data_IF_125855938503
#
_entry.id   IF_125855938503
#
_cell.length_a   1.000
_cell.length_b   1.000
_cell.length_c   1.000
_cell.angle_alpha   90.00
_cell.angle_beta   90.00
_cell.angle_gamma   90.00
#
_symmetry.space_group_name_H-M   'P 1'
#
loop_
_entity.id
_entity.type
_entity.pdbx_description
1 polymer ?
#
# COMPACT_ATOMS: atom_id res chain seq x y z
N UNK A 1 -23.68 -16.94 7.56
CA UNK A 1 -22.17 -16.54 8.35
C UNK A 1 -21.71 -15.54 8.59
N UNK A 2 -21.31 -15.17 10.36
CA UNK A 2 -20.93 -13.92 10.55
C UNK A 2 -19.66 -13.66 9.75
N UNK A 3 -19.70 -12.70 9.14
CA UNK A 3 -18.76 -11.58 8.54
C UNK A 3 -17.82 -11.25 9.25
N UNK A 4 -18.05 -11.04 10.74
CA UNK A 4 -17.35 -10.16 11.36
C UNK A 4 -16.28 -11.96 12.55
N UNK A 5 -16.93 -12.62 12.06
CA UNK A 5 -15.87 -13.75 12.68
C UNK A 5 -16.09 -14.66 11.41
N UNK A 6 -15.12 -14.14 10.35
CA UNK A 6 -14.85 -15.28 9.15
C UNK A 6 -13.69 -16.01 10.21
N UNK A 7 -13.43 -17.10 9.80
CA UNK A 7 -11.57 -18.12 10.16
C UNK A 7 -10.97 -17.06 9.19
N UNK A 8 -9.69 -17.30 9.92
CA UNK A 8 -8.93 -16.65 9.06
C UNK A 8 -7.94 -17.38 7.42
N UNK A 9 -8.71 -18.71 7.37
CA UNK A 9 -8.06 -19.52 6.08
C UNK A 9 -9.48 -18.99 5.41
N UNK A 10 -10.72 -18.84 5.51
CA UNK A 10 -11.50 -18.37 4.98
C UNK A 10 -10.95 -16.77 4.24
N UNK A 11 -10.82 -16.14 5.30
CA UNK A 11 -10.02 -14.98 4.96
C UNK A 11 -9.27 -14.63 3.99
N UNK A 12 -7.75 -15.56 4.06
CA UNK A 12 -6.85 -15.78 3.50
C UNK A 12 -7.82 -16.29 1.61
N UNK A 13 -8.31 -16.87 1.66
CA UNK A 13 -8.90 -17.47 0.32
C UNK A 13 -9.45 -16.56 -0.40
N UNK A 14 -10.47 -15.76 0.60
CA UNK A 14 -11.41 -14.49 0.18
C UNK A 14 -10.27 -13.19 -0.58
N UNK A 15 -9.36 -13.24 0.21
CA UNK A 15 -7.90 -12.28 0.21
C UNK A 15 -7.32 -12.44 -1.10
N UNK A 16 -6.90 -13.58 -1.37
CA UNK A 16 -6.04 -14.36 -2.81
C UNK A 16 -7.15 -14.06 -3.66
N UNK A 17 -8.58 -14.21 -3.48
CA UNK A 17 -9.28 -14.29 -4.63
C UNK A 17 -9.30 -12.86 -4.83
N UNK A 18 -9.45 -11.68 -3.90
CA UNK A 18 -9.74 -10.55 -4.83
C UNK A 18 -8.70 -9.54 -4.95
N UNK A 19 -7.47 -10.22 -4.41
CA UNK A 19 -6.32 -9.70 -5.36
C UNK A 19 -6.22 -10.33 -6.89
N UNK A 20 -6.73 -11.49 -6.93
CA UNK A 20 -7.06 -11.80 -8.52
C UNK A 20 -7.54 -11.29 -9.24
N UNK A 21 -9.09 -10.84 -8.71
CA UNK A 21 -10.06 -10.05 -9.42
C UNK A 21 -9.51 -8.35 -9.94
N UNK A 22 -8.54 -7.85 -8.69
CA UNK A 22 -7.78 -6.61 -8.36
C UNK A 22 -7.17 -6.27 -9.55
N UNK A 23 -6.51 -7.65 -9.70
CA UNK A 23 -5.32 -7.56 -11.01
C UNK A 23 -5.84 -7.91 -12.35
N UNK A 24 -6.85 -8.87 -12.19
CA UNK A 24 -7.40 -8.74 -13.67
C UNK A 24 -8.47 -7.15 -14.08
N UNK A 25 -8.69 -7.09 -12.86
CA UNK A 25 -9.46 -5.59 -13.30
C UNK A 25 -8.64 -4.28 -13.64
N UNK A 26 -7.07 -4.52 -13.22
CA UNK A 26 -5.77 -3.04 -13.39
C UNK A 26 -5.55 -3.14 -15.07
N UNK A 27 -5.81 -4.95 -15.32
CA UNK A 27 -5.56 -5.23 -16.55
C UNK A 27 -6.45 -4.69 -17.52
N UNK A 28 -7.90 -4.52 -17.46
CA UNK A 28 -8.76 -4.30 -18.10
C UNK A 28 -8.63 -2.35 -18.06
N UNK A 29 -8.43 -2.27 -17.32
CA UNK A 29 -7.88 -0.60 -17.13
C UNK A 29 -6.92 0.07 -18.15
N UNK A 30 -6.07 -1.14 -18.64
CA UNK A 30 -5.02 -0.82 -19.83
C UNK A 30 -3.75 -0.71 -19.24
N UNK A 31 -3.63 -1.49 -17.75
CA UNK A 31 -1.90 -1.38 -17.49
C UNK A 31 -1.32 -2.78 -18.30
N UNK A 32 -0.06 -2.53 -18.05
CA UNK A 32 0.78 -3.76 -18.54
C UNK A 32 0.65 -4.76 -17.52
N UNK A 33 1.18 -6.14 -17.78
CA UNK A 33 1.16 -7.31 -17.13
C UNK A 33 2.52 -6.93 -16.30
N UNK A 34 3.35 -6.98 -16.91
CA UNK A 34 4.75 -6.76 -16.49
C UNK A 34 5.90 -5.12 -16.92
N UNK A 35 6.57 -4.84 -17.06
CA UNK A 35 7.35 -3.68 -17.28
C UNK A 35 7.07 -3.99 -18.77
N UNK A 36 7.51 -2.75 -19.35
CA UNK A 36 7.33 -2.62 -20.94
C UNK A 36 9.21 -2.70 -21.65
N UNK A 37 9.97 -2.81 -20.51
CA UNK A 37 10.85 -3.46 -20.99
C UNK A 37 11.16 -4.53 -21.19
N UNK A 38 10.15 -5.77 -20.96
CA UNK A 38 10.27 -6.93 -21.48
C UNK A 38 11.21 -7.83 -20.59
N UNK A 39 11.03 -7.29 -19.01
CA UNK A 39 11.39 -8.26 -17.74
C UNK A 39 11.10 -7.48 -16.94
N UNK A 40 11.45 -8.69 -16.02
CA UNK A 40 10.72 -8.57 -14.13
C UNK A 40 12.25 -8.51 -13.29
N UNK A 41 12.39 -6.97 -12.81
CA UNK A 41 13.07 -7.07 -11.31
C UNK A 41 12.70 -7.50 -9.88
N UNK A 42 13.74 -8.17 -9.62
CA UNK A 42 12.86 -8.08 -7.76
C UNK A 42 13.27 -7.12 -7.09
N UNK A 43 13.82 -5.72 -7.46
CA UNK A 43 14.55 -4.82 -7.01
C UNK A 43 14.53 -4.12 -8.30
N UNK A 44 13.72 -2.31 -8.33
CA UNK A 44 14.22 -1.58 -8.80
C UNK A 44 14.64 -0.15 -7.91
N UNK A 45 15.73 -0.06 -7.96
CA UNK A 45 16.01 1.43 -7.05
C UNK A 45 17.67 2.19 -7.38
N UNK A 46 17.95 2.59 -8.48
CA UNK A 46 18.84 3.67 -8.73
C UNK A 46 18.46 4.68 -8.53
N UNK A 47 16.69 5.09 -9.09
CA UNK A 47 16.41 6.79 -9.16
C UNK A 47 14.50 6.14 -8.86
N UNK A 48 14.02 7.20 -8.50
CA UNK A 48 12.42 6.89 -8.89
C UNK A 48 12.17 8.14 -10.11
N UNK A 49 13.12 8.19 -10.45
CA UNK A 49 12.68 9.32 -11.75
C UNK A 49 12.84 8.72 -12.94
N UNK A 50 12.44 7.45 -12.99
CA UNK A 50 12.26 6.42 -14.37
C UNK A 50 10.76 5.95 -14.83
N UNK A 51 10.55 5.90 -16.18
CA UNK A 51 9.48 4.92 -16.47
C UNK A 51 9.53 3.36 -15.89
N UNK A 52 10.63 2.91 -15.59
CA UNK A 52 10.77 1.32 -14.78
C UNK A 52 10.17 1.93 -13.49
N UNK A 53 9.95 2.91 -12.80
CA UNK A 53 8.89 2.88 -11.36
C UNK A 53 7.83 2.59 -11.75
N UNK A 54 7.58 1.77 -10.34
CA UNK A 54 6.26 0.89 -10.45
C UNK A 54 5.93 -0.19 -11.78
N UNK A 55 7.27 -0.58 -12.07
CA UNK A 55 6.68 -1.73 -13.58
C UNK A 55 7.48 -3.01 -12.73
N UNK A 56 7.94 -3.47 -11.66
CA UNK A 56 8.76 -4.35 -11.15
C UNK A 56 8.14 -4.63 -10.18
N UNK A 57 9.13 -6.23 -9.24
CA UNK A 57 7.84 -6.68 -7.97
C UNK A 57 8.29 -5.98 -6.87
N UNK A 58 9.42 -4.78 -6.66
CA UNK A 58 9.76 -4.22 -5.57
C UNK A 58 10.45 -2.72 -5.73
N UNK A 59 10.06 -1.93 -5.70
CA UNK A 59 10.56 -0.60 -5.63
C UNK A 59 10.42 -0.05 -4.33
N UNK A 60 11.12 1.46 -4.03
CA UNK A 60 10.97 2.50 -3.23
C UNK A 60 10.05 2.64 -2.64
N UNK A 61 8.48 2.99 -3.50
CA UNK A 61 7.05 2.56 -3.06
C UNK A 61 6.90 1.97 -2.40
N UNK A 62 7.40 -0.10 -2.04
CA UNK A 62 6.59 -1.28 -1.93
C UNK A 62 6.79 -0.60 0.40
N UNK A 63 7.66 0.59 0.40
CA UNK A 63 7.96 0.45 1.50
C UNK A 63 7.03 1.46 1.99
N UNK A 64 5.94 1.96 1.59
CA UNK A 64 4.48 2.76 1.46
C UNK A 64 3.46 1.41 1.65
N UNK A 65 3.64 0.61 0.76
CA UNK A 65 2.80 -0.40 1.07
C UNK A 65 2.69 -0.95 2.35
N UNK A 66 3.94 -1.25 2.98
CA UNK A 66 4.23 -2.35 4.21
C UNK A 66 3.80 -1.28 5.02
N UNK A 67 3.72 0.23 4.80
CA UNK A 67 2.83 1.08 5.83
C UNK A 67 1.47 1.49 5.70
N UNK A 68 0.67 1.08 4.42
CA UNK A 68 -0.50 0.78 4.56
C UNK A 68 -0.67 0.04 5.10
N UNK A 69 -0.36 -1.40 5.28
CA UNK A 69 -0.73 -2.30 6.04
C UNK A 69 -0.81 -2.56 7.49
N UNK A 70 0.18 -0.95 7.75
CA UNK A 70 0.25 -0.70 9.55
C UNK A 70 -0.99 0.01 9.76
N UNK A 71 -1.34 0.95 8.60
CA UNK A 71 -2.42 1.94 8.59
C UNK A 71 -3.45 1.10 9.07
N UNK A 72 -3.87 0.49 8.27
CA UNK A 72 -5.50 0.22 7.76
C UNK A 72 -5.71 -1.35 8.99
N UNK A 73 -4.23 -1.30 9.22
CA UNK A 73 -4.57 -2.50 10.47
C UNK A 73 -5.10 -1.75 11.48
N UNK A 74 -4.47 -0.38 12.29
CA UNK A 74 -4.78 0.20 13.09
C UNK A 74 -6.18 0.87 13.06
N UNK A 75 -6.05 1.26 11.91
CA UNK A 75 -7.61 1.77 11.43
C UNK A 75 -8.69 0.76 11.68
N UNK A 76 -8.43 -0.49 11.49
CA UNK A 76 -9.84 -1.44 11.76
C UNK A 76 -9.75 -1.82 13.17
N UNK A 77 -8.81 -1.37 13.65
CA UNK A 77 -8.98 -1.87 15.02
C UNK A 77 -9.36 -0.93 15.83
N UNK A 78 -9.14 0.50 15.46
CA UNK A 78 -10.02 1.67 16.31
C UNK A 78 -11.34 1.54 15.95
N UNK A 79 -11.64 1.19 14.51
CA UNK A 79 -13.26 1.10 14.25
C UNK A 79 -13.88 -0.10 14.81
N UNK A 80 -13.74 -0.81 15.25
CA UNK A 80 -13.66 -2.19 15.74
C UNK A 80 -13.82 -1.94 16.99
N UNK A 81 -13.18 -0.82 17.67
CA UNK A 81 -12.96 -0.42 19.17
C UNK A 81 -13.79 0.28 19.75
N UNK A 82 -14.15 1.28 18.79
CA UNK A 82 -15.55 2.09 19.01
C UNK A 82 -17.00 1.66 18.64
N UNK A 83 -16.84 0.48 17.97
CA UNK A 83 -18.34 -0.38 18.41
C UNK A 83 -18.22 -1.19 19.23
N UNK A 84 -17.74 -1.24 20.10
CA UNK A 84 -17.54 -2.31 21.39
C UNK A 84 -16.92 -4.08 20.90
N UNK A 85 -16.99 -4.00 19.86
CA UNK A 85 -16.01 -5.27 19.23
C UNK A 85 -14.56 -5.66 18.63
N UNK A 86 -14.11 -4.95 19.34
CA UNK A 86 -12.66 -5.31 19.88
C UNK A 86 -12.15 -5.18 21.07
N UNK A 87 -11.48 -6.24 22.04
CA UNK A 87 -11.04 -6.39 23.04
C UNK A 87 -9.54 -6.78 22.71
N UNK A 88 -8.25 -5.95 22.75
CA UNK A 88 -6.71 -6.44 22.91
C UNK A 88 -6.58 -6.99 23.76
N UNK A 89 -7.37 -7.69 23.78
CA UNK A 89 -6.79 -9.56 24.59
C UNK A 89 -6.02 -10.70 23.71
N UNK A 90 -5.12 -11.29 24.23
CA UNK A 90 -4.17 -12.58 23.62
C UNK A 90 -5.43 -13.22 22.98
N UNK A 91 -6.64 -13.47 23.85
CA UNK A 91 -7.39 -14.65 23.67
C UNK A 91 -8.73 -13.30 22.40
N UNK A 92 -8.32 -13.11 21.18
CA UNK A 92 -9.42 -12.56 20.41
C UNK A 92 -10.35 -13.04 20.67
N UNK A 93 -11.67 -12.03 21.23
CA UNK A 93 -12.74 -12.26 22.13
C UNK A 93 -13.58 -12.91 21.29
N UNK A 94 -14.86 -14.50 21.41
CA UNK A 94 -15.95 -14.41 20.89
C UNK A 94 -16.71 -12.96 20.20
N UNK A 95 -17.05 -12.10 20.41
CA UNK A 95 -17.76 -11.09 20.49
C UNK A 95 -16.71 -9.92 19.31
N UNK A 96 -15.78 -10.06 18.92
CA UNK A 96 -15.26 -9.10 18.30
C UNK A 96 -14.68 -9.48 16.79
N UNK A 97 -14.16 -8.64 15.89
CA UNK A 97 -13.91 -8.57 14.54
C UNK A 97 -12.34 -9.26 14.67
N UNK A 98 -12.32 -10.62 13.60
CA UNK A 98 -11.58 -11.30 13.59
C UNK A 98 -10.45 -10.87 12.74
N UNK A 99 -9.17 -11.15 13.36
CA UNK A 99 -8.35 -10.61 12.10
C UNK A 99 -8.73 -11.06 10.57
N UNK A 100 -8.99 -12.03 10.36
CA UNK A 100 -9.66 -12.20 9.10
C UNK A 100 -10.18 -11.45 8.25
N UNK A 101 -11.71 -11.05 9.00
CA UNK A 101 -12.16 -9.95 8.50
C UNK A 101 -11.67 -8.74 8.62
N UNK A 102 -10.54 -8.07 9.72
CA UNK A 102 -9.47 -6.96 9.60
C UNK A 102 -8.61 -7.04 8.19
N UNK A 103 -8.71 -8.30 7.97
CA UNK A 103 -7.38 -8.27 6.60
C UNK A 103 -8.36 -7.96 5.30
N UNK A 104 -9.49 -8.71 5.65
CA UNK A 104 -10.67 -8.49 3.79
C UNK A 104 -10.33 -6.59 3.91
N UNK A 105 -10.96 -6.33 4.80
CA UNK A 105 -11.19 -4.33 4.88
C UNK A 105 -9.67 -4.01 4.46
N UNK A 106 -9.07 -4.59 5.22
CA UNK A 106 -7.43 -3.63 4.42
C UNK A 106 -6.90 -4.42 3.24
N UNK A 107 -7.08 -5.68 2.67
CA UNK A 107 -7.45 -5.99 1.51
C UNK A 107 -8.11 -5.13 0.26
N UNK A 108 -9.57 -5.03 0.99
CA UNK A 108 -10.55 -4.02 0.32
C UNK A 108 -9.96 -2.48 0.24
N UNK A 109 -9.17 -2.12 0.76
CA UNK A 109 -9.23 -0.49 1.00
C UNK A 109 -7.84 -0.27 -0.04
N UNK A 110 -6.64 -1.31 0.02
CA UNK A 110 -5.23 -1.23 -0.90
C UNK A 110 -6.06 -1.31 -2.29
N UNK A 111 -6.61 -2.33 -2.56
CA UNK A 111 -7.03 -3.03 -4.33
C UNK A 111 -8.25 -1.63 -4.46
N UNK A 112 -8.59 -0.92 -3.63
CA UNK A 112 -9.22 0.38 -4.09
C UNK A 112 -7.99 1.46 -4.53
N UNK A 113 -7.24 1.74 -3.78
CA UNK A 113 -6.48 2.72 -3.95
C UNK A 113 -5.75 2.51 -5.23
N UNK A 114 -4.91 1.43 -5.11
CA UNK A 114 -4.38 0.98 -6.32
C UNK A 114 -4.88 1.18 -8.31
N UNK A 115 -6.49 0.57 -7.79
CA UNK A 115 -6.88 0.74 -8.71
C UNK A 115 -7.46 2.40 -9.12
N UNK A 116 -7.35 3.50 -8.37
CA UNK A 116 -7.70 4.33 -7.94
C UNK A 116 -6.72 5.31 -8.38
N UNK A 117 -5.51 5.03 -8.29
CA UNK A 117 -4.02 5.48 -8.73
C UNK A 117 -4.15 5.30 -9.64
N UNK A 118 -4.10 4.06 -9.92
CA UNK A 118 -3.95 3.94 -11.52
C UNK A 118 -5.07 4.23 -12.43
N UNK A 119 -5.88 5.64 -12.39
CA UNK A 119 -6.41 5.70 -13.58
C UNK A 119 -5.79 7.13 -13.81
N UNK A 120 -6.51 7.43 -14.85
CA UNK A 120 -5.96 9.08 -15.95
C UNK A 120 -6.05 10.02 -14.53
N UNK A 121 -6.91 9.81 -14.01
CA UNK A 121 -7.23 11.19 -13.07
C UNK A 121 -5.92 11.11 -11.84
N UNK A 122 -5.84 10.59 -11.26
CA UNK A 122 -4.63 10.40 -10.15
C UNK A 122 -3.12 10.23 -11.16
N UNK A 123 -2.79 9.50 -12.07
CA UNK A 123 -1.80 9.52 -12.60
C UNK A 123 -1.75 10.81 -13.49
N UNK A 124 -2.04 11.64 -14.12
CA UNK A 124 -2.25 13.05 -14.61
C UNK A 124 -1.73 14.08 -13.34
N UNK A 125 -2.40 13.81 -12.63
CA UNK A 125 -1.98 14.33 -11.14
C UNK A 125 -1.07 14.01 -10.35
N UNK A 126 -0.39 13.21 -10.56
CA UNK A 126 1.08 13.04 -10.05
C UNK A 126 2.19 13.65 -11.24
N UNK A 127 1.62 13.40 -12.59
CA UNK A 127 2.64 14.07 -13.14
C UNK A 127 3.09 15.91 -13.49
N UNK A 128 1.58 15.87 -12.74
CA UNK A 128 1.53 17.68 -12.80
C UNK A 128 2.18 18.23 -11.94
N UNK A 129 2.23 17.70 -10.68
CA UNK A 129 2.27 18.41 -8.87
C UNK A 129 4.11 17.43 -8.73
N UNK A 130 4.82 16.58 -9.05
CA UNK A 130 5.30 15.58 -8.33
C UNK A 130 6.38 15.26 -9.10
N UNK A 131 7.68 14.77 -8.79
CA UNK A 131 9.01 14.68 -9.57
C UNK A 131 8.60 13.30 -10.96
N UNK A 132 7.73 12.82 -10.75
CA UNK A 132 7.01 11.91 -11.54
C UNK A 132 6.39 12.00 -12.56
N UNK A 133 7.51 13.32 -13.24
CA UNK A 133 6.44 13.40 -14.94
C UNK A 133 6.65 12.21 -15.88
N UNK A 134 6.92 10.95 -15.86
CA UNK A 134 7.06 9.63 -16.69
C UNK A 134 6.48 8.82 -16.28
N UNK A 135 5.77 9.05 -15.39
CA UNK A 135 4.85 7.88 -14.63
C UNK A 135 3.57 7.68 -15.41
N UNK A 136 2.86 6.20 -15.74
CA UNK A 136 2.46 6.44 -16.59
C UNK A 136 1.04 4.80 -15.94
N UNK A 137 1.47 5.06 -14.42
CA UNK A 137 0.43 3.72 -13.87
C UNK A 137 1.91 3.15 -13.59
N UNK A 138 1.08 2.16 -12.97
CA UNK A 138 1.78 0.58 -12.15
C UNK A 138 1.86 -0.47 -12.94
N UNK A 139 2.19 -0.94 -13.39
CA UNK A 139 2.19 -2.97 -14.00
C UNK A 139 1.53 -3.54 -12.64
N UNK A 140 1.04 -4.38 -13.60
CA UNK A 140 0.49 -5.68 -12.72
C UNK A 140 0.91 -6.22 -11.59
N UNK A 141 1.74 -6.59 -11.73
CA UNK A 141 2.90 -7.22 -11.39
C UNK A 141 3.36 -6.22 -10.39
N UNK A 142 3.43 -5.28 -10.21
CA UNK A 142 3.99 -3.99 -9.31
C UNK A 142 2.89 -3.50 -8.63
N UNK A 143 1.82 -3.56 -8.78
CA UNK A 143 0.40 -3.14 -8.20
C UNK A 143 -0.08 -4.80 -7.10
N UNK A 144 0.10 -5.84 -7.56
CA UNK A 144 -0.29 -6.82 -7.23
C UNK A 144 0.30 -7.40 -5.76
N UNK A 145 2.19 -7.20 -6.28
CA UNK A 145 2.97 -6.82 -4.86
C UNK A 145 3.23 -6.06 -4.06
N UNK A 146 2.44 -4.68 -4.36
CA UNK A 146 2.53 -4.23 -3.44
C UNK A 146 0.93 -3.81 -2.24
N UNK A 147 0.12 -4.81 -3.34
CA UNK A 147 -0.88 -5.57 -2.05
C UNK A 147 -0.31 -6.55 -1.43
N UNK A 148 0.53 -7.53 -1.97
CA UNK A 148 1.20 -8.35 -1.12
C UNK A 148 1.78 -7.85 0.18
N UNK A 149 2.78 -6.51 -0.44
CA UNK A 149 3.68 -6.02 0.69
C UNK A 149 2.67 -5.15 1.70
N UNK A 150 1.38 -4.37 1.43
CA UNK A 150 1.06 -4.25 2.53
C UNK A 150 0.07 -5.65 3.48
N UNK A 151 -0.30 -6.89 3.10
CA UNK A 151 -1.14 -8.10 3.37
C UNK A 151 0.95 -8.24 4.95
N UNK A 152 1.94 -8.35 4.12
CA UNK A 152 3.06 -8.71 5.39
C UNK A 152 2.97 -7.31 5.93
N UNK A 153 2.65 -5.79 5.98
CA UNK A 153 2.36 -4.53 7.15
C UNK A 153 1.45 -5.55 7.64
N UNK A 154 0.36 -5.67 7.51
CA UNK A 154 -0.80 -5.90 8.24
C UNK A 154 0.00 -6.83 9.22
N UNK A 155 0.55 -7.54 8.83
CA UNK A 155 0.81 -9.24 9.80
C UNK A 155 1.66 -8.77 10.57
N UNK A 156 2.72 -7.81 10.45
CA UNK A 156 3.72 -7.37 11.13
C UNK A 156 3.11 -7.03 12.49
N UNK A 157 1.82 -5.60 11.84
CA UNK A 157 1.22 -4.89 13.48
C UNK A 157 0.73 -6.20 14.32
N UNK A 158 0.19 -6.98 13.22
CA UNK A 158 -0.39 -8.31 14.06
C UNK A 158 0.35 -8.77 15.44
N UNK A 159 1.70 -9.13 14.70
CA UNK A 159 2.10 -9.77 15.33
C UNK A 159 3.32 -9.09 16.75
N UNK A 160 3.76 -7.91 15.83
CA UNK A 160 5.17 -7.29 16.75
C UNK A 160 4.51 -6.32 17.86
N UNK A 161 5.47 -6.09 19.13
CA UNK A 161 4.74 -4.91 19.63
C UNK A 161 4.83 -3.43 19.08
N UNK A 162 3.57 -2.72 19.56
CA UNK A 162 3.78 -1.34 19.01
C UNK A 162 5.17 -0.23 18.92
N UNK A 163 6.08 -0.65 19.86
CA UNK A 163 7.00 -0.01 19.80
C UNK A 163 8.10 -0.57 18.74
N UNK A 164 7.64 -1.29 18.33
CA UNK A 164 8.81 -1.93 17.26
C UNK A 164 8.08 -1.54 15.86
N UNK A 165 6.33 -1.51 15.79
CA UNK A 165 5.72 -0.99 14.56
C UNK A 165 6.51 0.93 14.42
N UNK A 166 6.33 0.89 15.73
CA UNK A 166 6.61 2.89 15.46
C UNK A 166 7.86 2.71 15.16
N UNK A 167 8.76 2.34 15.37
CA UNK A 167 10.20 2.15 14.84
C UNK A 167 10.45 2.55 13.60
N UNK A 168 9.84 0.91 12.76
CA UNK A 168 9.78 0.56 11.66
C UNK A 168 8.98 1.43 10.80
N UNK A 169 7.85 2.13 11.02
CA UNK A 169 7.49 3.66 10.05
C UNK A 169 8.17 4.56 10.06
N UNK A 170 8.78 5.14 11.24
CA UNK A 170 9.66 6.41 11.03
C UNK A 170 10.95 5.87 10.56
N UNK A 171 11.39 4.36 10.36
CA UNK A 171 12.46 4.30 9.96
C UNK A 171 12.55 4.25 8.17
N UNK A 172 11.74 3.08 8.06
CA UNK A 172 10.89 3.77 6.14
C UNK A 172 10.51 4.93 6.09
N UNK A 173 10.26 5.56 6.48
CA UNK A 173 9.52 6.94 6.36
C UNK A 173 10.94 7.79 5.90
N UNK A 174 11.55 8.06 6.95
CA UNK A 174 12.88 8.72 6.78
C UNK A 174 14.02 7.92 6.01
N UNK A 175 14.06 7.18 5.80
CA UNK A 175 14.93 6.16 4.88
C UNK A 175 14.81 6.31 3.23
N UNK A 176 13.50 6.69 2.86
CA UNK A 176 12.70 6.73 1.57
C UNK A 176 13.07 8.15 1.40
N UNK A 177 12.37 9.01 2.37
CA UNK A 177 12.62 10.37 2.48
C UNK A 177 14.32 11.31 1.97
N UNK A 178 15.40 10.40 2.82
CA UNK A 178 16.72 10.69 2.67
C UNK A 178 16.87 9.99 1.07
N UNK A 179 16.52 9.04 0.74
CA UNK A 179 17.51 8.15 -0.44
C UNK A 179 16.77 8.59 -1.18
N UNK A 180 15.90 9.18 -1.78
CA UNK A 180 14.79 9.32 -2.98
C UNK A 180 14.10 10.77 -2.79
N UNK A 181 14.02 11.31 -1.81
CA UNK A 181 13.91 12.65 -0.94
C UNK A 181 12.36 13.10 -1.68
N UNK A 182 11.42 11.73 -1.40
CA UNK A 182 10.35 11.33 -1.14
C UNK A 182 9.52 10.31 -0.55
N UNK A 183 8.83 10.42 -0.10
CA UNK A 183 8.11 9.22 0.99
C UNK A 183 6.70 9.72 0.83
N UNK A 184 5.83 8.30 1.88
CA UNK A 184 4.44 8.69 1.72
C UNK A 184 4.22 9.63 2.56
N UNK A 185 4.30 10.23 3.24
CA UNK A 185 3.74 11.57 3.90
C UNK A 185 4.06 12.73 2.67
N UNK A 186 5.45 12.90 2.36
CA UNK A 186 5.35 13.72 1.32
C UNK A 186 4.47 13.52 0.23
N UNK A 187 4.12 12.59 -0.17
CA UNK A 187 3.31 12.14 -1.69
C UNK A 187 2.06 12.20 -1.17
N UNK A 188 1.21 12.12 0.03
CA UNK A 188 -0.07 12.63 0.46
C UNK A 188 -0.20 14.04 0.37
N UNK A 189 0.89 15.15 1.13
CA UNK A 189 0.95 16.16 1.22
C UNK A 189 0.72 16.88 -0.41
N UNK A 190 1.48 16.24 -0.98
CA UNK A 190 1.62 16.63 -2.74
C UNK A 190 0.73 16.62 -3.71
N UNK A 191 -0.38 15.69 -3.07
CA UNK A 191 -1.25 15.06 -4.11
C UNK A 191 -2.63 15.75 -3.50
N UNK A 192 -2.92 15.80 -1.95
CA UNK A 192 -3.97 16.67 -1.82
C UNK A 192 -3.76 18.46 -2.14
N UNK A 193 -2.41 18.99 -1.55
CA UNK A 193 -2.22 20.25 -1.52
C UNK A 193 -0.72 20.53 -2.16
N UNK A 194 -0.17 20.65 -3.11
CA UNK A 194 0.96 20.56 -3.51
C UNK A 194 1.83 21.93 -2.92
N UNK A 195 3.25 21.83 -2.36
CA UNK A 195 3.79 22.89 -1.71
C UNK A 195 5.67 23.12 -2.94
N UNK A 196 5.32 24.34 -3.15
CA UNK A 196 7.08 24.42 -4.25
C UNK A 196 8.03 24.11 -3.11
N UNK A 197 7.85 24.06 -1.92
CA UNK A 197 9.28 24.00 -0.95
C UNK A 197 9.84 22.28 -0.89
N UNK A 198 8.12 21.51 -1.13
CA UNK A 198 8.71 20.24 -0.95
C UNK A 198 8.95 19.20 -1.91
N UNK A 199 8.33 20.54 -3.65
CA UNK A 199 8.93 20.01 -4.82
C UNK A 199 10.20 20.70 -5.27
N UNK A 200 10.91 20.97 -4.72
CA UNK A 200 12.13 21.93 -4.58
C UNK A 200 12.80 20.81 -3.95
N UNK A 201 13.07 20.39 -2.61
CA UNK A 201 13.25 19.13 -2.18
C UNK A 201 13.78 18.07 -2.90
N UNK A 202 12.49 17.79 -3.34
CA UNK A 202 12.10 16.75 -4.00
C UNK A 202 13.14 16.22 -5.36
N UNK A 203 13.14 17.61 -6.09
CA UNK A 203 14.42 17.66 -7.07
C UNK A 203 15.50 17.52 -6.78
N UNK A 204 15.99 17.46 -5.80
CA UNK A 204 17.80 17.75 -5.09
C UNK A 204 18.25 19.01 -4.07
N UNK A 205 16.94 19.69 -3.85
CA UNK A 205 17.50 21.65 -4.39
C UNK A 205 17.88 22.07 -4.98
#
# INVERSE_FOLDING_TARGET
MNLLQLPIRTSLFVSAFAIVVFAVVLYFMGQPLICECGFVKFWHGPTVLTSENSQHISDWYTFSHIIHGFVFYWIAWLIGRKLGLVLRSSNWSEEGWSVGFMLLLAVLAETSWELFENTDFIINRYRAITISYDYFGDSVINSTSDVLAMVIGFFLVYRLPVFVIVILLITMELFVGYWIRDNLALNIIMLLYPFEAILEWQRGG
#
